data_IF_808525986021
#
_entry.id   IF_808525986021
#
_cell.length_a   1.000
_cell.length_b   1.000
_cell.length_c   1.000
_cell.angle_alpha   90.00
_cell.angle_beta   90.00
_cell.angle_gamma   90.00
#
_symmetry.space_group_name_H-M   'P 1'
#
loop_
_entity.id
_entity.type
_entity.pdbx_description
1 polymer ?
#
# COMPACT_ATOMS: atom_id res chain seq x y z
N UNK A 1 -51.29 -7.53 29.03
CA UNK A 1 -50.65 -8.67 27.89
C UNK A 1 -50.91 -7.81 26.75
N UNK A 2 -50.00 -7.26 25.65
CA UNK A 2 -50.59 -6.79 24.76
C UNK A 2 -50.36 -7.65 23.61
N UNK A 3 -50.82 -8.38 22.83
CA UNK A 3 -51.35 -9.20 22.03
C UNK A 3 -51.06 -8.62 20.30
N UNK A 4 -49.74 -8.65 20.36
CA UNK A 4 -49.08 -8.62 18.64
C UNK A 4 -49.65 -9.20 17.89
N UNK A 5 -50.35 -8.51 17.10
CA UNK A 5 -51.50 -9.17 15.73
C UNK A 5 -50.56 -8.99 14.57
N UNK A 6 -49.58 -10.21 14.25
CA UNK A 6 -48.96 -10.26 13.02
C UNK A 6 -49.49 -10.08 11.61
N UNK A 7 -50.01 -8.98 10.76
CA UNK A 7 -50.13 -8.42 9.57
C UNK A 7 -50.33 -10.12 8.88
N UNK A 8 -51.39 -9.89 7.92
CA UNK A 8 -51.46 -11.07 7.47
C UNK A 8 -50.94 -10.85 6.01
N UNK A 9 -50.02 -11.86 5.58
CA UNK A 9 -49.35 -11.55 4.42
C UNK A 9 -50.25 -11.73 3.60
N UNK A 10 -50.46 -10.96 2.51
CA UNK A 10 -51.21 -11.21 1.46
C UNK A 10 -51.09 -12.20 0.03
N UNK A 11 -51.67 -13.08 -0.64
CA UNK A 11 -50.58 -13.59 -1.50
C UNK A 11 -50.35 -12.92 -2.51
N UNK A 12 -48.99 -12.80 -2.99
CA UNK A 12 -48.35 -12.29 -4.13
C UNK A 12 -49.64 -12.51 -5.48
N UNK A 13 -49.71 -11.70 -5.95
CA UNK A 13 -50.55 -11.80 -7.79
C UNK A 13 -49.65 -12.38 -8.81
N UNK A 14 -50.00 -13.18 -9.69
CA UNK A 14 -49.17 -13.90 -10.46
C UNK A 14 -48.03 -13.23 -11.06
N UNK A 15 -48.36 -11.75 -11.51
CA UNK A 15 -47.78 -10.77 -12.06
C UNK A 15 -46.04 -10.42 -10.92
N UNK A 16 -46.88 -10.03 -9.88
CA UNK A 16 -45.88 -9.75 -8.56
C UNK A 16 -45.29 -11.10 -8.79
N UNK A 17 -45.42 -12.51 -8.72
CA UNK A 17 -44.25 -13.90 -8.44
C UNK A 17 -43.66 -13.98 -9.85
N UNK A 18 -44.30 -13.66 -10.71
CA UNK A 18 -43.44 -13.20 -12.07
C UNK A 18 -42.35 -12.43 -12.33
N UNK A 19 -42.38 -11.72 -11.60
CA UNK A 19 -41.37 -10.45 -11.49
C UNK A 19 -40.77 -10.47 -9.96
N UNK A 20 -40.94 -11.07 -9.17
CA UNK A 20 -40.09 -11.89 -7.92
C UNK A 20 -39.23 -12.61 -8.22
N UNK A 21 -39.62 -14.30 -9.27
CA UNK A 21 -38.77 -14.80 -10.52
C UNK A 21 -37.91 -14.11 -11.06
N UNK A 22 -38.03 -13.33 -11.81
CA UNK A 22 -37.40 -12.69 -12.99
C UNK A 22 -36.23 -11.87 -11.97
N UNK A 23 -36.48 -11.03 -11.25
CA UNK A 23 -35.64 -10.23 -10.17
C UNK A 23 -34.24 -11.85 -9.83
N UNK A 24 -35.14 -12.33 -9.32
CA UNK A 24 -34.00 -13.60 -8.84
C UNK A 24 -33.50 -14.05 -9.40
N UNK A 25 -34.04 -14.96 -10.95
CA UNK A 25 -33.09 -15.33 -11.88
C UNK A 25 -31.93 -14.43 -12.41
N UNK A 26 -32.14 -12.84 -12.25
CA UNK A 26 -31.20 -11.54 -12.87
C UNK A 26 -29.89 -11.71 -11.76
N UNK A 27 -30.52 -11.53 -10.32
CA UNK A 27 -29.53 -11.40 -9.39
C UNK A 27 -28.75 -13.22 -9.35
N UNK A 28 -29.20 -13.78 -9.66
CA UNK A 28 -28.53 -15.44 -10.02
C UNK A 28 -27.17 -15.40 -10.84
N UNK A 29 -28.12 -14.68 -12.05
CA UNK A 29 -27.22 -14.73 -13.09
C UNK A 29 -25.86 -13.44 -13.11
N UNK A 30 -26.07 -12.72 -12.27
CA UNK A 30 -25.18 -11.28 -12.09
C UNK A 30 -24.73 -11.68 -10.79
N UNK A 31 -24.47 -12.62 -9.90
CA UNK A 31 -23.78 -13.10 -9.07
C UNK A 31 -23.13 -14.38 -9.35
N UNK A 32 -23.63 -14.94 -10.40
CA UNK A 32 -23.03 -16.21 -10.61
C UNK A 32 -21.64 -15.37 -11.87
N UNK A 33 -22.05 -14.82 -12.36
CA UNK A 33 -21.09 -14.06 -13.57
C UNK A 33 -19.93 -13.23 -12.82
N UNK A 34 -19.99 -12.93 -11.70
CA UNK A 34 -18.88 -11.99 -10.55
C UNK A 34 -18.51 -13.09 -9.89
N UNK A 35 -18.70 -14.16 -9.52
CA UNK A 35 -18.30 -15.40 -9.65
C UNK A 35 -16.95 -15.78 -9.94
N UNK A 36 -17.77 -16.17 -10.89
CA UNK A 36 -16.94 -16.52 -12.40
C UNK A 36 -15.62 -15.55 -12.78
N UNK A 37 -16.18 -14.29 -12.63
CA UNK A 37 -14.79 -13.45 -12.89
C UNK A 37 -13.76 -13.50 -11.98
N UNK A 38 -14.22 -13.48 -10.58
CA UNK A 38 -13.39 -13.32 -9.34
C UNK A 38 -12.38 -14.56 -9.30
N UNK A 39 -12.65 -15.49 -9.82
CA UNK A 39 -12.67 -16.82 -9.32
C UNK A 39 -11.17 -17.05 -10.79
N UNK A 40 -11.67 -16.43 -12.29
CA UNK A 40 -10.38 -16.23 -13.24
C UNK A 40 -9.18 -15.11 -12.85
N UNK A 41 -9.78 -14.27 -12.21
CA UNK A 41 -9.00 -13.41 -11.79
C UNK A 41 -7.49 -13.82 -10.80
N UNK A 42 -8.50 -14.37 -9.57
CA UNK A 42 -7.87 -15.61 -9.10
C UNK A 42 -6.59 -16.38 -9.65
N UNK A 43 -7.01 -17.15 -10.29
CA UNK A 43 -5.98 -18.00 -11.17
C UNK A 43 -4.93 -17.62 -12.18
N UNK A 44 -5.76 -16.33 -12.79
CA UNK A 44 -4.54 -15.28 -13.59
C UNK A 44 -3.72 -14.60 -12.68
N UNK A 45 -4.05 -14.36 -11.33
CA UNK A 45 -2.90 -13.51 -10.65
C UNK A 45 -2.02 -14.39 -9.76
N UNK A 46 -2.80 -15.67 -9.38
CA UNK A 46 -1.46 -17.14 -9.37
C UNK A 46 -0.23 -16.90 -10.30
N UNK A 47 -0.85 -17.07 -11.55
CA UNK A 47 -0.05 -17.63 -12.53
C UNK A 47 0.96 -16.67 -13.01
N UNK A 48 0.49 -15.36 -13.17
CA UNK A 48 1.61 -14.14 -13.48
C UNK A 48 2.58 -14.12 -11.74
N UNK A 49 1.76 -14.44 -10.87
CA UNK A 49 2.70 -13.88 -9.95
C UNK A 49 4.06 -15.03 -10.15
N UNK A 50 3.59 -16.23 -10.50
CA UNK A 50 4.56 -17.17 -10.50
C UNK A 50 5.33 -17.04 -12.04
N UNK A 51 4.97 -16.35 -13.01
CA UNK A 51 5.35 -16.21 -14.37
C UNK A 51 6.36 -15.02 -14.81
N UNK A 52 5.78 -13.80 -14.32
CA UNK A 52 6.19 -13.06 -13.98
C UNK A 52 5.86 -12.07 -12.63
N UNK A 53 7.02 -11.99 -11.74
CA UNK A 53 6.71 -10.94 -10.55
C UNK A 53 6.62 -9.98 -10.35
N UNK A 54 7.29 -9.25 -11.59
CA UNK A 54 7.15 -7.61 -11.59
C UNK A 54 6.13 -7.00 -12.10
N UNK A 55 5.24 -7.78 -13.15
CA UNK A 55 4.00 -7.67 -13.69
C UNK A 55 3.01 -8.23 -12.50
N UNK A 56 3.14 -9.15 -11.89
CA UNK A 56 2.23 -9.13 -10.92
C UNK A 56 2.30 -7.79 -9.41
N UNK A 57 3.25 -7.51 -9.65
CA UNK A 57 3.51 -6.32 -8.07
C UNK A 57 3.13 -5.20 -9.07
N UNK A 58 3.21 -4.87 -10.27
CA UNK A 58 2.22 -3.46 -10.82
C UNK A 58 1.00 -3.63 -10.84
N UNK A 59 0.45 -4.54 -11.14
CA UNK A 59 -0.96 -5.29 -11.40
C UNK A 59 -1.46 -4.81 -9.62
N UNK A 60 -0.77 -5.19 -9.00
CA UNK A 60 -1.21 -5.51 -7.36
C UNK A 60 -1.34 -4.09 -7.17
N UNK A 61 -0.57 -2.87 -7.37
CA UNK A 61 -0.34 -2.00 -6.26
C UNK A 61 -1.26 -1.39 -6.94
N UNK A 62 -1.67 -1.33 -8.42
CA UNK A 62 -2.19 -0.69 -9.74
C UNK A 62 -3.75 -0.43 -8.71
N UNK A 63 -4.06 -1.77 -8.85
CA UNK A 63 -5.72 -2.55 -8.41
C UNK A 63 -5.76 -2.36 -7.32
N UNK A 64 -4.73 -2.56 -6.43
CA UNK A 64 -5.38 -2.90 -4.83
C UNK A 64 -4.91 -2.18 -4.17
N UNK A 65 -3.75 -1.12 -4.48
CA UNK A 65 -3.12 -0.16 -3.69
C UNK A 65 -1.77 -0.57 -3.15
N UNK A 66 -1.03 0.71 -2.38
CA UNK A 66 -0.28 0.30 -2.20
C UNK A 66 -0.14 -0.23 -0.96
N UNK A 67 -1.38 -0.70 0.01
CA UNK A 67 -1.36 -1.45 1.38
C UNK A 67 -0.95 -2.85 1.04
N UNK A 68 -1.97 -3.62 0.09
CA UNK A 68 -1.46 -4.83 -0.16
C UNK A 68 -0.42 -5.28 -1.39
N UNK A 69 0.21 -4.09 -1.51
CA UNK A 69 1.72 -4.52 -2.57
C UNK A 69 2.70 -4.56 -1.46
N UNK A 70 2.73 -3.95 -0.11
CA UNK A 70 4.06 -3.91 0.59
C UNK A 70 4.13 -5.33 0.84
N UNK A 71 3.34 -6.45 1.80
CA UNK A 71 3.42 -7.62 2.11
C UNK A 71 4.10 -8.57 0.64
N UNK A 72 3.63 -8.73 -0.47
CA UNK A 72 3.82 -9.11 -1.13
C UNK A 72 5.39 -9.07 -2.17
N UNK A 73 5.19 -7.21 -2.26
CA UNK A 73 6.68 -7.28 -2.67
C UNK A 73 7.65 -7.47 -1.45
N UNK A 74 7.55 -8.10 -0.06
CA UNK A 74 8.06 -7.87 0.79
C UNK A 74 8.93 -9.80 0.65
N UNK A 75 7.42 -10.62 0.33
CA UNK A 75 7.95 -11.98 0.37
C UNK A 75 8.16 -12.19 -1.62
N UNK A 76 8.32 -11.64 -2.21
CA UNK A 76 8.57 -11.46 -3.73
C UNK A 76 9.79 -11.45 -3.77
N UNK A 77 10.77 -10.09 -3.00
CA UNK A 77 11.99 -9.34 -3.27
C UNK A 77 12.27 -9.83 -2.04
N UNK A 78 12.64 -10.93 -0.75
CA UNK A 78 13.25 -10.83 -0.09
C UNK A 78 13.70 -9.57 1.16
N UNK A 79 12.18 -9.13 0.99
CA UNK A 79 12.38 -7.78 1.98
C UNK A 79 11.56 -8.12 3.59
N UNK A 80 11.45 -9.87 3.74
CA UNK A 80 10.69 -10.36 5.02
C UNK A 80 11.92 -10.27 5.96
N UNK A 81 13.17 -10.24 5.86
CA UNK A 81 14.48 -9.98 6.69
C UNK A 81 15.39 -8.58 6.14
N UNK A 82 16.20 -8.27 7.03
CA UNK A 82 16.83 -7.55 6.80
C UNK A 82 17.52 -7.20 5.38
N UNK A 83 17.71 -6.52 4.19
CA UNK A 83 18.52 -6.64 3.09
C UNK A 83 19.59 -5.50 2.92
N UNK A 84 20.62 -5.40 2.29
CA UNK A 84 21.49 -4.15 2.27
C UNK A 84 21.27 -3.11 1.52
N UNK A 85 19.63 -3.58 0.48
CA UNK A 85 19.46 -2.82 -0.98
C UNK A 85 18.25 -2.03 -0.21
N UNK A 86 17.89 -0.72 -0.43
CA UNK A 86 17.01 -0.65 -0.36
C UNK A 86 15.57 -1.06 -1.30
N UNK A 87 14.17 -1.03 -1.25
CA UNK A 87 13.03 -1.34 -1.79
C UNK A 87 13.29 -0.54 -3.46
N UNK A 88 13.12 -0.89 -4.24
CA UNK A 88 13.42 0.21 -5.74
C UNK A 88 11.98 0.87 -5.30
N UNK A 89 10.74 0.73 -4.43
CA UNK A 89 9.89 2.20 -4.66
C UNK A 89 10.46 3.80 -3.79
N UNK A 90 11.45 2.91 -2.93
CA UNK A 90 12.02 4.16 -1.53
C UNK A 90 13.33 4.78 -2.47
N UNK A 91 14.06 3.93 -3.64
CA UNK A 91 15.27 4.52 -4.00
C UNK A 91 14.92 6.47 -4.23
N UNK A 92 16.32 6.99 -3.93
CA UNK A 92 16.30 8.24 -4.25
C UNK A 92 16.13 9.51 -3.25
N UNK A 93 15.86 10.62 -3.37
CA UNK A 93 15.85 11.53 -2.91
C UNK A 93 14.61 12.38 -2.37
N UNK A 94 14.26 12.35 -0.55
CA UNK A 94 12.94 13.05 -0.57
C UNK A 94 12.94 14.28 0.51
N UNK A 95 12.35 14.88 -0.08
CA UNK A 95 12.14 16.65 0.48
C UNK A 95 11.63 16.19 2.35
N UNK A 96 12.43 16.35 3.09
CA UNK A 96 11.55 16.22 4.50
C UNK A 96 10.93 17.61 4.83
N UNK A 97 10.08 17.68 5.64
CA UNK A 97 8.88 18.60 5.92
C UNK A 97 8.25 18.66 7.50
N UNK A 98 7.78 19.24 8.28
CA UNK A 98 7.74 19.32 9.03
C UNK A 98 5.92 18.95 9.08
N UNK A 99 5.51 19.82 7.85
CA UNK A 99 4.41 20.24 7.62
C UNK A 99 3.71 19.51 6.37
N UNK A 100 2.55 18.83 6.36
CA UNK A 100 2.10 18.29 5.26
C UNK A 100 2.01 19.26 3.76
N UNK A 101 2.93 18.75 3.09
CA UNK A 101 2.43 20.06 1.70
C UNK A 101 1.01 19.19 0.89
N UNK A 102 0.70 20.25 0.52
CA UNK A 102 -0.26 19.95 -0.26
C UNK A 102 -0.23 19.89 -1.62
N UNK A 103 -0.03 18.70 -2.09
CA UNK A 103 0.27 18.24 -3.25
C UNK A 103 -0.52 17.26 -4.11
N UNK A 104 -1.35 17.36 -5.46
CA UNK A 104 -1.75 16.57 -6.16
C UNK A 104 -1.40 15.30 -6.01
N UNK A 105 -1.75 14.11 -5.99
CA UNK A 105 -1.29 12.98 -6.18
C UNK A 105 -0.43 12.77 -7.32
N UNK A 106 0.65 12.14 -7.14
CA UNK A 106 1.74 12.09 -7.82
C UNK A 106 2.53 13.54 -8.73
N UNK A 107 2.24 14.55 -7.84
CA UNK A 107 2.82 16.05 -8.23
C UNK A 107 4.37 15.74 -6.91
N UNK A 108 5.33 16.17 -7.64
CA UNK A 108 6.40 16.41 -6.48
C UNK A 108 6.71 17.96 -6.42
N UNK A 109 7.17 18.05 -4.99
CA UNK A 109 7.92 19.38 -4.80
C UNK A 109 8.83 20.10 -5.54
N UNK A 110 8.68 21.67 -5.93
CA UNK A 110 9.68 21.95 -7.25
C UNK A 110 10.73 22.38 -6.62
N UNK A 111 11.07 21.91 -4.87
CA UNK A 111 12.64 22.82 -4.80
C UNK A 111 12.86 20.97 -3.70
N UNK A 112 13.88 20.23 -3.90
CA UNK A 112 14.54 19.80 -2.68
C UNK A 112 15.11 20.22 -1.69
N UNK A 113 14.69 20.45 -0.82
CA UNK A 113 15.31 21.16 0.98
C UNK A 113 15.37 20.12 1.71
N UNK A 114 16.32 20.63 2.48
CA UNK A 114 16.68 19.02 3.39
C UNK A 114 16.36 17.79 3.04
N UNK A 115 17.26 17.30 2.33
CA UNK A 115 16.54 15.56 1.58
C UNK A 115 16.93 14.56 2.26
N UNK A 116 16.57 13.49 2.83
CA UNK A 116 16.84 12.16 2.72
C UNK A 116 16.92 11.75 1.52
N UNK A 117 17.98 10.95 1.80
CA UNK A 117 18.27 9.84 0.45
C UNK A 117 18.38 8.12 0.62
N UNK A 118 17.95 7.76 -0.16
CA UNK A 118 18.02 5.77 0.26
C UNK A 118 18.50 5.57 -1.48
N UNK A 119 19.91 5.27 -1.47
CA UNK A 119 20.56 4.78 -2.12
C UNK A 119 21.86 3.54 -1.22
N UNK A 120 21.94 2.56 -2.90
CA UNK A 120 23.36 1.64 -2.84
C UNK A 120 23.53 1.61 -1.16
N UNK A 121 22.02 0.54 -0.03
CA UNK A 121 22.66 0.38 1.18
C UNK A 121 22.64 1.78 2.25
N UNK A 122 22.86 2.84 1.95
CA UNK A 122 22.89 4.08 2.73
C UNK A 122 21.40 4.75 2.83
N UNK A 123 21.47 5.28 3.85
CA UNK A 123 20.32 6.53 4.33
C UNK A 123 21.16 7.30 4.36
N UNK A 124 21.18 8.68 3.63
CA UNK A 124 21.96 10.07 3.81
C UNK A 124 21.24 11.08 4.30
N UNK A 125 21.39 11.46 5.27
CA UNK A 125 20.34 13.15 5.55
C UNK A 125 21.45 14.15 5.63
N UNK A 126 21.26 15.34 5.06
CA UNK A 126 21.29 16.43 5.51
C UNK A 126 21.55 17.48 6.74
N UNK A 127 20.79 16.93 7.39
CA UNK A 127 20.28 18.59 8.18
C UNK A 127 19.89 17.47 9.61
N UNK A 128 20.10 17.48 10.75
CA UNK A 128 20.43 18.81 11.41
C UNK A 128 21.92 18.98 10.93
N UNK A 129 22.76 17.46 10.93
CA UNK A 129 24.07 17.34 10.11
C UNK A 129 24.32 16.12 9.54
N UNK A 130 25.12 16.58 8.23
CA UNK A 130 24.85 15.41 7.43
C UNK A 130 25.65 14.23 7.54
N UNK A 131 24.44 12.93 7.38
CA UNK A 131 25.13 12.20 8.10
C UNK A 131 25.25 10.89 6.92
N UNK A 132 25.97 9.83 6.96
CA UNK A 132 25.70 8.49 6.11
C UNK A 132 25.07 7.73 6.99
N UNK A 133 24.73 6.81 6.91
CA UNK A 133 23.95 6.06 7.45
C UNK A 133 24.14 4.09 7.13
N UNK A 134 24.74 3.42 6.91
CA UNK A 134 24.83 1.91 6.41
C UNK A 134 23.59 1.18 6.65
N UNK A 135 22.72 1.29 6.03
CA UNK A 135 21.35 0.67 6.21
C UNK A 135 21.24 -0.52 5.58
N UNK A 136 20.07 -1.50 6.53
CA UNK A 136 19.71 -2.33 5.78
C UNK A 136 18.18 -2.51 6.05
N UNK A 137 17.36 -3.08 5.11
CA UNK A 137 16.02 -2.95 4.57
C UNK A 137 15.30 -4.28 4.96
N UNK A 138 13.89 -4.13 5.59
CA UNK A 138 12.78 -5.26 6.33
C UNK A 138 11.53 -4.07 5.61
N UNK A 139 10.62 -5.19 5.40
CA UNK A 139 9.47 -4.84 5.60
C UNK A 139 8.78 -5.85 5.92
N UNK A 140 8.19 -4.68 7.27
CA UNK A 140 7.19 -5.40 8.04
C UNK A 140 5.62 -4.67 8.69
N UNK A 141 4.57 -5.49 9.42
CA UNK A 141 3.46 -5.16 9.54
C UNK A 141 3.05 -3.65 8.53
N UNK A 142 3.20 -3.79 7.26
CA UNK A 142 2.76 -3.02 6.43
C UNK A 142 3.54 -1.28 6.52
N UNK A 143 5.06 -1.84 7.44
CA UNK A 143 5.55 -0.50 7.44
C UNK A 143 6.91 -0.95 7.26
N UNK A 144 8.32 0.45 6.75
CA UNK A 144 9.60 -0.16 6.17
C UNK A 144 10.14 0.24 7.46
N UNK A 145 10.99 -1.08 7.98
CA UNK A 145 12.29 -0.46 9.08
C UNK A 145 13.44 -0.45 8.51
N UNK A 146 14.32 0.30 8.84
CA UNK A 146 15.64 1.06 8.43
C UNK A 146 16.31 0.38 9.27
N UNK A 147 17.27 -0.56 9.45
CA UNK A 147 18.37 -0.67 10.64
C UNK A 147 19.39 0.15 10.20
N UNK A 148 20.28 1.08 11.01
CA UNK A 148 21.44 2.00 10.32
C UNK A 148 22.48 1.25 11.61
N UNK A 149 23.97 1.42 10.91
CA UNK A 149 24.67 1.25 11.34
C UNK A 149 25.24 -0.05 11.68
N UNK A 150 24.79 -1.17 11.25
CA UNK A 150 25.24 -2.45 11.71
C UNK A 150 23.99 -2.98 12.53
N UNK A 151 24.33 -4.72 12.48
CA UNK A 151 23.10 -5.57 13.09
C UNK A 151 22.51 -5.05 14.16
N UNK A 152 23.45 -4.46 15.22
CA UNK A 152 23.13 -3.96 16.50
C UNK A 152 22.60 -2.32 16.82
N UNK A 153 22.33 -2.12 15.58
CA UNK A 153 22.08 -0.26 15.34
C UNK A 153 20.68 -0.32 15.47
N UNK A 154 19.98 1.60 15.48
CA UNK A 154 19.22 1.65 15.75
C UNK A 154 17.98 1.20 14.65
N UNK A 155 17.00 0.60 14.78
CA UNK A 155 15.50 0.42 13.77
C UNK A 155 14.79 1.73 13.68
N UNK A 156 14.62 2.50 12.37
CA UNK A 156 13.79 3.46 12.20
C UNK A 156 12.42 2.99 11.41
N UNK A 157 11.48 3.14 11.96
CA UNK A 157 10.23 2.44 11.03
C UNK A 157 10.06 3.74 10.25
N UNK A 158 9.71 3.49 9.20
CA UNK A 158 9.53 4.27 7.52
C UNK A 158 7.99 4.18 7.02
N UNK A 159 7.09 4.64 7.83
CA UNK A 159 5.30 4.77 7.73
C UNK A 159 5.21 4.91 5.70
N UNK A 160 5.25 4.25 5.12
CA UNK A 160 4.39 5.00 3.92
C UNK A 160 3.30 4.81 3.45
N UNK A 161 2.98 6.71 2.80
CA UNK A 161 1.77 6.87 3.12
C UNK A 161 1.29 6.86 1.55
N UNK A 162 0.34 6.65 1.27
CA UNK A 162 -0.45 6.26 0.20
C UNK A 162 -1.83 6.38 -0.35
N UNK A 163 -1.99 7.27 -1.78
CA UNK A 163 -3.50 7.24 -2.04
C UNK A 163 -3.73 6.60 -3.23
N UNK A 164 -4.55 5.05 -2.94
CA UNK A 164 -4.71 4.28 -4.29
C UNK A 164 -3.52 3.66 -4.66
N UNK A 165 -3.09 3.62 -5.84
CA UNK A 165 -1.68 3.17 -6.32
C UNK A 165 -0.31 4.00 -6.26
N UNK A 166 -0.58 5.07 -5.77
CA UNK A 166 0.39 6.13 -5.72
C UNK A 166 1.19 6.02 -4.15
N UNK A 167 1.94 6.23 -4.22
CA UNK A 167 3.06 6.43 -2.88
C UNK A 167 3.16 7.81 -3.20
N UNK A 168 2.66 8.63 -1.75
CA UNK A 168 2.35 9.56 -1.55
C UNK A 168 3.85 10.49 -0.81
N UNK A 169 3.93 10.06 0.21
CA UNK A 169 4.72 10.42 1.23
C UNK A 169 5.45 9.87 1.81
N UNK A 170 6.49 9.59 2.56
CA UNK A 170 7.21 8.93 3.84
C UNK A 170 6.79 9.69 5.36
N UNK A 171 6.03 8.97 6.23
CA UNK A 171 6.25 9.55 7.81
C UNK A 171 7.51 8.96 8.63
N UNK A 172 8.11 9.38 8.97
CA UNK A 172 9.01 8.75 9.71
C UNK A 172 9.71 10.34 11.10
N UNK A 173 10.93 9.22 12.04
CA UNK A 173 11.42 10.47 12.56
C UNK A 173 13.00 9.77 12.02
N UNK A 174 13.85 10.93 11.61
CA UNK A 174 15.34 10.99 11.29
C UNK A 174 16.59 10.63 12.54
N UNK A 175 16.93 10.02 12.02
CA UNK A 175 18.24 9.63 13.19
C UNK A 175 18.43 11.16 14.21
N UNK A 176 18.71 11.33 15.45
CA UNK A 176 18.53 12.70 16.19
C UNK A 176 17.76 13.31 16.65
N UNK A 177 16.75 13.41 15.81
CA UNK A 177 15.52 14.14 15.91
C UNK A 177 14.70 13.51 16.75
N UNK A 178 13.51 13.83 17.53
CA UNK A 178 12.68 13.79 18.49
C UNK A 178 10.69 13.67 17.64
N UNK A 179 10.72 14.44 16.43
CA UNK A 179 9.67 14.45 15.71
C UNK A 179 9.48 13.69 14.49
N UNK A 180 8.26 13.36 13.92
CA UNK A 180 8.19 12.99 12.60
C UNK A 180 8.29 13.74 11.73
N UNK A 181 9.18 13.49 10.68
CA UNK A 181 8.87 14.74 9.25
C UNK A 181 7.91 13.56 8.38
N UNK A 182 7.52 14.63 7.43
CA UNK A 182 6.97 13.85 6.15
C UNK A 182 8.01 14.16 4.94
N UNK A 183 8.46 12.96 4.55
CA UNK A 183 9.03 13.11 3.65
C UNK A 183 8.62 12.96 1.71
N UNK A 184 8.93 13.90 1.30
CA UNK A 184 8.14 13.70 -0.43
C UNK A 184 9.39 13.36 -1.48
N UNK A 185 8.97 12.37 -1.99
CA UNK A 185 9.72 12.26 -3.14
C UNK A 185 10.28 13.59 -4.28
N UNK A 186 11.46 13.81 -4.22
CA UNK A 186 11.77 15.13 -4.67
C UNK A 186 12.81 14.77 -6.01
N UNK A 187 13.47 13.78 -6.33
CA UNK A 187 14.19 12.96 -7.40
C UNK A 187 15.09 12.26 -7.09
N UNK A 188 16.05 11.35 -8.30
CA UNK A 188 16.85 10.36 -7.78
C UNK A 188 17.48 10.39 -9.49
#
# INVERSE_FOLDING_TARGET
MARLTLPRIRPLSRTEAFLVAAIGALMIAYFGTLAYLDRRAAVYFEQTRAADPDLYLRQLRAGRGFEAFLPEYAALKGFEHFTPEPPDFLIGRWTMRDEMLRLVPGERPERCTNPVTFEHGLMLTVEPSPKAHVAAYRIAEGQIEVRLDGENGPVVPIRPVSFGSALDHLEFTPPGQTAPVMAYFCGG
#
